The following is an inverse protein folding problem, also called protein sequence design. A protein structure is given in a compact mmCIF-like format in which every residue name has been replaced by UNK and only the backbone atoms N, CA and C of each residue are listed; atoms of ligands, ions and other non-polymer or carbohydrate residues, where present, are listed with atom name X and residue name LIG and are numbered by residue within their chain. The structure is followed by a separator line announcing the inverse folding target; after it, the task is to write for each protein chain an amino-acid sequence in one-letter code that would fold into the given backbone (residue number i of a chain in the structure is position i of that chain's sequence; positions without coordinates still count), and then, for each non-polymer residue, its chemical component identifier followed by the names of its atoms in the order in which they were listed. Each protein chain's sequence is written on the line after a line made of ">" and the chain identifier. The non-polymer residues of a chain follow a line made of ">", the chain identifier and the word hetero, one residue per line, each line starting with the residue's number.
data_IF_509987606019
#
_entry.id   IF_509987606019
#
_cell.length_a   1.000
_cell.length_b   1.000
_cell.length_c   1.000
_cell.angle_alpha   90.00
_cell.angle_beta   90.00
_cell.angle_gamma   90.00
#
_symmetry.space_group_name_H-M   'P 1'
#
loop_
_entity.id
_entity.type
_entity.pdbx_description
1 polymer ?
#
# COMPACT_ATOMS: atom_id res chain seq x y z
N UNK A 1 38.72 -5.63 1.61
CA UNK A 1 37.81 -4.53 1.67
C UNK A 1 37.50 -3.74 2.97
N UNK A 2 38.03 -2.10 3.00
CA UNK A 2 37.85 -1.86 4.19
C UNK A 2 36.08 -2.10 4.85
N UNK A 3 36.43 -2.64 6.16
CA UNK A 3 34.94 -2.07 6.87
C UNK A 3 34.27 -1.00 6.95
N UNK A 4 34.85 0.37 6.86
CA UNK A 4 34.39 1.26 6.80
C UNK A 4 33.79 1.57 5.25
N UNK A 5 34.46 1.35 4.14
CA UNK A 5 33.85 1.45 2.88
C UNK A 5 32.38 0.61 2.94
N UNK A 6 32.31 -0.99 3.40
CA UNK A 6 30.90 -1.11 3.19
C UNK A 6 29.97 -0.77 4.25
N UNK A 7 30.15 0.26 5.66
CA UNK A 7 29.38 0.47 6.33
C UNK A 7 29.17 2.36 5.53
N UNK A 8 29.96 2.72 5.04
CA UNK A 8 29.32 3.92 4.21
C UNK A 8 28.55 3.72 2.52
N UNK A 9 28.81 2.43 1.89
CA UNK A 9 28.21 2.17 1.01
C UNK A 9 26.24 1.82 1.70
N UNK A 10 26.67 1.11 2.70
CA UNK A 10 25.04 0.51 3.65
C UNK A 10 24.47 1.66 4.56
N UNK A 11 25.04 2.63 3.94
CA UNK A 11 24.70 4.06 5.20
C UNK A 11 24.06 4.32 3.67
N UNK A 12 24.77 5.09 2.37
CA UNK A 12 24.62 5.27 1.33
C UNK A 12 22.95 4.95 0.74
N UNK A 13 23.14 3.60 0.38
CA UNK A 13 21.96 2.61 0.52
C UNK A 13 20.53 2.61 1.08
N UNK A 14 20.78 3.46 2.23
CA UNK A 14 19.83 3.22 3.73
C UNK A 14 19.42 5.01 3.43
N UNK A 15 20.08 6.28 3.77
CA UNK A 15 19.78 7.28 3.31
C UNK A 15 19.14 8.34 1.58
N UNK A 16 18.57 7.04 0.68
CA UNK A 16 18.48 7.70 -0.48
C UNK A 16 16.93 6.67 -0.47
N UNK A 17 16.65 6.09 0.41
CA UNK A 17 14.94 5.92 0.48
C UNK A 17 14.32 7.68 0.27
N UNK A 18 13.66 7.79 -0.54
CA UNK A 18 12.46 8.85 -0.62
C UNK A 18 10.93 8.39 0.17
N UNK A 19 11.88 9.60 1.53
CA UNK A 19 10.85 9.73 2.75
C UNK A 19 9.27 9.08 1.70
N UNK A 20 8.88 8.28 2.22
CA UNK A 20 7.23 7.60 2.43
C UNK A 20 6.15 8.73 2.80
N UNK A 21 5.83 9.52 1.84
CA UNK A 21 4.61 10.42 2.66
C UNK A 21 3.79 10.16 1.88
N UNK A 22 2.28 9.93 2.49
CA UNK A 22 0.79 9.55 2.07
C UNK A 22 0.62 11.03 1.42
N UNK A 23 -0.19 10.30 -0.25
CA UNK A 23 -0.61 11.12 -1.16
C UNK A 23 -1.58 11.11 -1.36
N UNK A 24 -2.15 12.36 -1.28
CA UNK A 24 -3.86 12.26 -1.95
C UNK A 24 -3.57 12.35 -3.07
N UNK A 25 -4.03 11.77 -4.06
CA UNK A 25 -3.89 11.48 -5.65
C UNK A 25 -5.31 11.64 -6.38
N UNK A 26 -6.91 11.85 -5.28
CA UNK A 26 -7.65 12.03 -5.81
C UNK A 26 -8.78 12.26 -4.33
N UNK A 27 -9.63 13.42 -5.13
CA UNK A 27 -11.43 13.36 -4.17
C UNK A 27 -12.19 13.41 -5.28
N UNK A 28 -12.87 12.43 -4.69
CA UNK A 28 -14.68 11.93 -5.32
C UNK A 28 -15.25 13.05 -4.42
N UNK A 29 -16.11 13.51 -4.92
CA UNK A 29 -17.38 14.31 -4.56
C UNK A 29 -18.55 13.97 -4.51
N UNK A 30 -19.22 15.13 -3.64
CA UNK A 30 -21.11 14.75 -3.81
C UNK A 30 -21.60 13.22 -3.73
N UNK A 31 -20.83 12.97 -2.55
CA UNK A 31 -21.20 11.39 -2.84
C UNK A 31 -22.76 11.42 -2.25
N UNK A 32 -23.64 10.70 -2.95
CA UNK A 32 -25.30 11.35 -2.17
C UNK A 32 -25.84 9.82 -1.29
N UNK A 33 -24.39 9.86 -0.41
CA UNK A 33 -24.92 8.66 0.97
C UNK A 33 -25.81 9.64 1.85
N UNK A 34 -27.48 8.92 2.07
CA UNK A 34 -28.24 9.46 3.30
C UNK A 34 -28.13 8.60 4.53
N UNK A 35 -27.26 7.99 4.50
CA UNK A 35 -27.39 7.03 5.61
C UNK A 35 -25.74 7.21 5.77
N UNK A 36 -25.19 6.24 7.57
CA UNK A 36 -23.75 6.41 7.88
C UNK A 36 -23.96 4.98 7.42
N UNK A 37 -22.38 4.65 6.71
CA UNK A 37 -21.92 3.04 6.38
C UNK A 37 -21.48 2.50 7.48
N UNK A 38 -21.81 1.12 7.63
CA UNK A 38 -21.21 0.94 8.68
C UNK A 38 -19.60 0.27 8.44
N UNK A 39 -19.59 -0.46 6.67
CA UNK A 39 -18.16 -1.04 6.21
C UNK A 39 -18.15 -0.76 4.81
N UNK A 40 -16.94 -0.10 4.29
CA UNK A 40 -16.83 -0.01 2.95
C UNK A 40 -15.82 -0.96 2.30
N UNK A 41 -16.03 -1.61 0.79
CA UNK A 41 -15.19 -1.81 -0.06
C UNK A 41 -14.86 -1.35 -1.61
N UNK A 42 -14.08 -1.54 -1.94
CA UNK A 42 -13.17 -1.23 -3.47
C UNK A 42 -13.01 -2.10 -4.48
N UNK A 43 -14.01 -2.15 -5.52
CA UNK A 43 -12.93 -3.09 -6.47
C UNK A 43 -11.96 -2.27 -6.99
N UNK A 44 -11.41 -3.36 -7.60
CA UNK A 44 -9.93 -2.62 -9.29
C UNK A 44 -10.74 -1.56 -10.30
N UNK A 45 -11.92 -2.06 -10.02
CA UNK A 45 -12.52 -1.48 -11.27
C UNK A 45 -12.93 0.32 -10.69
N UNK A 46 -12.68 0.58 -9.55
CA UNK A 46 -13.16 2.05 -8.61
C UNK A 46 -14.39 1.98 -8.18
N UNK A 47 -15.34 0.77 -8.13
CA UNK A 47 -16.30 1.03 -7.83
C UNK A 47 -16.58 0.58 -6.07
N UNK A 48 -17.14 1.86 -5.48
CA UNK A 48 -17.34 1.59 -4.21
C UNK A 48 -18.28 1.20 -3.61
N UNK A 49 -18.28 0.16 -2.55
CA UNK A 49 -19.25 -0.30 -2.37
C UNK A 49 -19.80 0.06 -0.28
N UNK A 50 -21.22 0.14 -0.45
CA UNK A 50 -21.23 0.27 1.54
C UNK A 50 -21.74 -0.08 2.33
N UNK A 51 -21.82 -0.88 3.15
CA UNK A 51 -22.90 -1.80 3.86
C UNK A 51 -24.01 -0.24 4.70
N UNK A 52 -25.17 -1.10 4.38
CA UNK A 52 -26.05 0.23 4.57
C UNK A 52 -27.04 -0.51 5.58
N UNK A 53 -26.96 -0.96 6.85
CA UNK A 53 -27.17 -1.51 7.80
C UNK A 53 -28.89 -1.03 7.99
N UNK A 54 -29.00 0.22 8.16
CA UNK A 54 -30.08 0.59 8.53
C UNK A 54 -31.03 1.13 7.19
N UNK A 55 -30.79 0.85 6.44
CA UNK A 55 -31.73 0.53 5.14
C UNK A 55 -31.92 -1.18 4.84
N UNK A 56 -31.03 -2.25 5.08
CA UNK A 56 -31.36 -3.13 5.10
C UNK A 56 -30.55 -3.55 3.50
N UNK A 57 -29.53 -2.61 3.02
CA UNK A 57 -29.34 -2.58 1.72
C UNK A 57 -27.82 -2.15 1.34
N UNK A 58 -27.30 -2.58 0.44
CA UNK A 58 -25.87 -2.04 -0.20
C UNK A 58 -26.02 -1.14 -1.07
N UNK A 59 -24.45 -0.12 -0.68
CA UNK A 59 -24.70 1.06 -1.87
C UNK A 59 -23.78 0.72 -2.88
N UNK A 60 -23.26 1.62 -4.10
CA UNK A 60 -22.96 1.18 -4.68
C UNK A 60 -22.57 2.37 -5.59
N UNK A 61 -21.31 2.88 -5.37
CA UNK A 61 -21.15 4.20 -5.43
C UNK A 61 -19.82 4.36 -6.95
N UNK A 62 -20.37 4.54 -8.25
CA UNK A 62 -19.85 4.97 -9.26
C UNK A 62 -19.93 6.18 -9.87
N UNK A 63 -18.29 6.76 -9.75
CA UNK A 63 -18.22 8.26 -9.79
C UNK A 63 -18.88 8.67 -11.02
N UNK A 64 -19.22 7.83 -12.02
CA UNK A 64 -19.57 8.98 -13.29
C UNK A 64 -21.27 8.33 -13.55
N UNK A 65 -21.50 7.46 -12.60
CA UNK A 65 -22.79 7.03 -13.26
C UNK A 65 -23.54 7.39 -11.74
N UNK A 66 -23.07 7.46 -10.73
CA UNK A 66 -23.99 7.61 -8.98
C UNK A 66 -23.72 6.51 -8.39
N UNK A 67 -24.81 6.58 -7.28
CA UNK A 67 -25.24 5.92 -6.35
C UNK A 67 -26.22 4.95 -6.47
N UNK A 68 -26.12 3.17 -6.73
CA UNK A 68 -27.32 2.48 -6.53
C UNK A 68 -27.06 1.61 -5.22
N UNK A 69 -28.95 1.40 -5.50
CA UNK A 69 -28.83 0.14 -3.96
C UNK A 69 -29.12 -0.76 -4.28
N UNK A 70 -28.93 -2.03 -3.67
CA UNK A 70 -29.04 -3.74 -3.65
C UNK A 70 -30.10 -4.21 -2.57
N UNK A 71 -31.13 -4.11 -2.27
CA UNK A 71 -31.65 -4.70 -1.04
C UNK A 71 -31.24 -6.04 -0.90
N UNK A 72 -31.03 -6.20 0.59
CA UNK A 72 -31.13 -7.37 0.99
C UNK A 72 -31.93 -7.98 2.24
N UNK A 73 -32.24 -9.25 2.07
CA UNK A 73 -33.26 -9.89 3.17
C UNK A 73 -33.16 -9.65 4.82
N UNK A 74 -31.81 -9.56 5.02
CA UNK A 74 -30.98 -8.96 6.28
C UNK A 74 -30.13 -7.87 6.13
N UNK A 75 -30.37 -7.70 7.50
CA UNK A 75 -29.40 -5.98 7.47
C UNK A 75 -27.32 -6.38 7.86
N UNK A 76 -26.68 -6.38 6.91
CA UNK A 76 -25.46 -6.50 6.45
C UNK A 76 -24.95 -5.10 7.07
N UNK A 77 -23.54 -5.90 7.90
CA UNK A 77 -23.05 -4.91 8.52
C UNK A 77 -21.72 -4.50 8.52
N UNK A 78 -21.06 -5.84 7.60
CA UNK A 78 -19.76 -5.92 6.74
C UNK A 78 -19.50 -6.25 5.27
N UNK A 79 -18.40 -5.87 5.09
CA UNK A 79 -18.41 -6.26 3.43
C UNK A 79 -16.91 -7.05 3.43
N UNK A 80 -16.65 -8.21 2.54
CA UNK A 80 -15.54 -9.19 2.26
C UNK A 80 -15.51 -8.69 0.54
N UNK A 81 -14.21 -8.22 0.28
CA UNK A 81 -13.96 -8.43 -1.38
C UNK A 81 -12.73 -9.31 -1.96
N UNK A 82 -13.14 -10.48 -2.51
CA UNK A 82 -12.39 -11.32 -3.06
C UNK A 82 -12.68 -11.93 -4.67
N UNK A 83 -11.91 -11.03 -5.68
CA UNK A 83 -11.54 -11.46 -6.64
C UNK A 83 -13.12 -11.50 -7.78
N UNK A 84 -13.53 -9.96 -7.35
CA UNK A 84 -14.31 -9.57 -8.04
C UNK A 84 -15.74 -9.58 -7.42
N UNK A 85 -15.87 -10.59 -6.33
CA UNK A 85 -16.86 -10.68 -5.62
C UNK A 85 -16.91 -10.03 -4.84
N UNK A 86 -18.07 -9.43 -3.91
CA UNK A 86 -18.98 -9.22 -2.67
C UNK A 86 -19.36 -9.73 -1.65
N UNK A 87 -18.77 -10.66 -0.32
CA UNK A 87 -19.90 -11.47 0.07
C UNK A 87 -19.85 -10.03 1.34
N UNK A 88 -21.53 -10.15 1.90
CA UNK A 88 -21.99 -9.43 2.84
C UNK A 88 -22.81 -9.79 3.52
N UNK A 89 -22.67 -9.63 5.19
CA UNK A 89 -23.01 -10.58 6.27
C UNK A 89 -23.02 -9.62 7.33
N UNK A 90 -23.50 -10.33 8.36
CA UNK A 90 -23.28 -9.75 9.84
C UNK A 90 -22.98 -10.42 10.85
N UNK A 91 -21.92 -9.94 11.89
CA UNK A 91 -21.78 -10.85 12.64
C UNK A 91 -23.02 -10.93 13.95
N UNK A 92 -22.61 -12.62 14.18
CA UNK A 92 -23.58 -12.78 14.75
C UNK A 92 -25.03 -13.23 14.17
N UNK A 93 -25.40 -13.13 12.83
CA UNK A 93 -26.46 -13.53 12.37
C UNK A 93 -26.03 -14.94 11.11
N UNK A 94 -27.24 -15.13 10.58
CA UNK A 94 -26.73 -16.42 9.93
C UNK A 94 -26.57 -15.85 8.42
N UNK A 95 -27.10 -14.55 8.06
CA UNK A 95 -27.47 -13.91 7.02
C UNK A 95 -25.90 -13.81 6.46
N UNK A 96 -26.01 -14.46 5.04
CA UNK A 96 -24.77 -14.30 3.82
C UNK A 96 -25.46 -13.78 2.52
N UNK A 97 -24.93 -12.66 1.70
CA UNK A 97 -25.10 -12.76 0.52
C UNK A 97 -23.81 -12.35 -0.19
N UNK A 98 -23.91 -13.08 -1.51
CA UNK A 98 -22.41 -13.08 -2.27
C UNK A 98 -23.25 -12.86 -3.62
N UNK A 99 -22.55 -11.40 -3.86
CA UNK A 99 -22.71 -10.35 -4.82
C UNK A 99 -21.74 -10.54 -6.11
N UNK A 100 -21.92 -10.17 -7.30
CA UNK A 100 -20.92 -10.24 -8.49
C UNK A 100 -20.79 -8.74 -8.53
N UNK A 101 -19.26 -8.33 -8.46
CA UNK A 101 -19.32 -6.73 -8.19
C UNK A 101 -19.64 -6.08 -9.68
N UNK A 102 -19.27 -6.79 -10.85
CA UNK A 102 -19.31 -6.08 -11.85
C UNK A 102 -21.07 -6.24 -12.66
N UNK A 103 -21.73 -7.16 -12.41
CA UNK A 103 -23.14 -6.58 -12.83
C UNK A 103 -23.67 -5.94 -11.56
N UNK A 104 -22.89 -6.51 -10.50
CA UNK A 104 -24.40 -5.72 -9.54
C UNK A 104 -25.23 -6.52 -8.90
N UNK A 105 -25.52 -7.88 -9.10
CA UNK A 105 -26.65 -8.74 -8.94
C UNK A 105 -25.84 -9.53 -7.70
N UNK A 106 -27.12 -9.77 -7.04
CA UNK A 106 -26.88 -10.83 -5.94
C UNK A 106 -26.82 -12.49 -6.73
N UNK A 107 -26.04 -13.09 -6.42
CA UNK A 107 -25.46 -14.25 -6.95
C UNK A 107 -26.20 -15.23 -5.83
N UNK A 108 -26.13 -15.48 -4.58
CA UNK A 108 -26.84 -16.04 -3.45
C UNK A 108 -26.98 -15.01 -2.57
N UNK A 109 -28.31 -15.44 -1.88
CA UNK A 109 -28.59 -14.69 -0.25
C UNK A 109 -28.86 -16.09 0.02
N UNK A 110 -28.35 -16.19 1.46
CA UNK A 110 -28.77 -17.54 2.34
C UNK A 110 -28.47 -17.23 3.90
N UNK A 111 -29.73 -17.96 4.72
CA UNK A 111 -29.75 -18.10 6.07
C UNK A 111 -28.93 -19.36 6.29
N UNK A 112 -27.67 -19.93 6.45
CA UNK A 112 -27.28 -21.02 6.61
C UNK A 112 -27.36 -21.35 8.48
N UNK A 113 -27.19 -22.49 8.82
CA UNK A 113 -27.38 -23.36 10.14
C UNK A 113 -25.94 -22.27 10.63
N UNK A 114 -26.68 -21.90 12.41
CA UNK A 114 -25.67 -21.33 13.07
C UNK A 114 -25.30 -20.03 12.57
N UNK A 115 -24.68 -18.98 13.29
CA UNK A 115 -24.26 -17.77 13.16
C UNK A 115 -22.70 -17.84 12.14
N UNK A 116 -22.50 -16.46 11.76
CA UNK A 116 -21.54 -16.05 10.89
C UNK A 116 -20.85 -15.17 12.26
N UNK A 117 -19.37 -15.37 12.19
CA UNK A 117 -18.85 -14.67 13.26
C UNK A 117 -17.78 -13.27 12.15
N UNK A 118 -17.24 -13.91 11.23
CA UNK A 118 -16.40 -13.47 10.33
C UNK A 118 -16.36 -13.80 9.16
N UNK A 119 -15.86 -12.85 8.06
CA UNK A 119 -15.72 -13.50 6.46
C UNK A 119 -14.59 -12.55 6.26
N UNK A 120 -13.66 -13.47 5.72
CA UNK A 120 -12.25 -12.72 5.18
C UNK A 120 -11.87 -12.93 3.49
N UNK A 121 -11.58 -12.42 3.02
CA UNK A 121 -11.04 -12.80 1.72
C UNK A 121 -9.62 -13.89 1.59
N UNK A 122 -9.77 -14.51 0.84
CA UNK A 122 -8.60 -15.76 0.05
C UNK A 122 -8.66 -15.28 -1.20
N UNK A 123 -7.67 -16.85 -1.60
CA UNK A 123 -7.59 -17.12 -3.22
C UNK A 123 -8.78 -17.87 -3.93
N UNK A 124 -9.73 -17.63 -4.50
CA UNK A 124 -10.63 -18.27 -4.85
C UNK A 124 -12.13 -18.04 -4.23
N UNK A 125 -12.04 -16.92 -3.33
CA UNK A 125 -13.20 -16.35 -2.52
C UNK A 125 -13.05 -16.04 -1.40
N UNK A 126 -13.99 -16.65 -0.07
CA UNK A 126 -13.76 -16.25 0.79
C UNK A 126 -13.45 -17.64 1.86
N UNK A 127 -12.87 -17.26 3.25
CA UNK A 127 -12.99 -17.85 4.23
C UNK A 127 -13.99 -17.14 5.46
N UNK A 128 -15.25 -18.52 5.67
CA UNK A 128 -15.96 -18.06 6.25
C UNK A 128 -15.84 -19.05 7.93
N UNK A 129 -16.08 -17.99 8.80
CA UNK A 129 -16.11 -18.50 9.82
C UNK A 129 -17.40 -18.62 10.66
N UNK A 130 -17.99 -19.81 11.02
CA UNK A 130 -19.43 -20.32 11.41
C UNK A 130 -19.51 -20.61 12.68
N UNK A 131 -20.26 -20.02 13.92
CA UNK A 131 -20.24 -20.71 15.28
C UNK A 131 -21.57 -21.43 15.13
N UNK A 132 -21.30 -22.70 15.19
CA UNK A 132 -22.60 -23.64 15.62
C UNK A 132 -22.76 -23.49 16.72
N UNK A 133 -23.88 -24.17 17.13
CA UNK A 133 -24.42 -24.70 19.26
C UNK A 133 -22.86 -25.00 19.49
N UNK A 134 -22.13 -25.61 19.12
CA UNK A 134 -21.46 -26.73 20.24
C UNK A 134 -20.08 -27.09 19.27
N UNK A 135 -19.63 -26.05 18.11
CA UNK A 135 -17.98 -26.29 17.22
C UNK A 135 -18.22 -24.91 16.02
N UNK A 136 -17.05 -24.38 16.12
CA UNK A 136 -16.97 -23.21 14.72
C UNK A 136 -16.44 -24.30 13.59
N UNK A 137 -16.42 -23.67 12.72
CA UNK A 137 -16.63 -23.86 11.29
C UNK A 137 -15.77 -23.07 10.84
N UNK A 138 -14.55 -23.34 10.05
CA UNK A 138 -13.97 -22.43 9.06
C UNK A 138 -14.00 -23.04 7.65
N UNK A 139 -14.98 -22.35 6.91
CA UNK A 139 -15.48 -22.71 5.34
C UNK A 139 -14.66 -21.84 3.97
N UNK A 140 -14.31 -22.56 3.32
CA UNK A 140 -14.23 -22.00 2.14
C UNK A 140 -15.25 -21.94 1.36
N UNK A 141 -15.63 -21.05 0.56
CA UNK A 141 -16.80 -20.75 -0.22
C UNK A 141 -16.09 -19.74 -1.66
N UNK A 142 -16.51 -20.75 -2.68
CA UNK A 142 -16.18 -19.84 -3.45
C UNK A 142 -16.82 -18.88 -3.95
N UNK A 143 -16.83 -18.29 -5.24
CA UNK A 143 -17.26 -16.88 -5.97
C UNK A 143 -19.01 -17.48 -5.84
N UNK A 144 -19.03 -18.31 -6.31
CA UNK A 144 -21.01 -18.62 -6.83
C UNK A 144 -21.51 -18.99 -5.38
N UNK A 145 -20.47 -19.01 -3.99
CA UNK A 145 -21.42 -19.38 -2.89
C UNK A 145 -21.48 -20.83 -2.34
N UNK A 146 -20.64 -21.59 -3.17
CA UNK A 146 -20.32 -22.89 -2.76
C UNK A 146 -19.49 -23.45 -1.79
N UNK A 147 -19.52 -24.38 -0.93
CA UNK A 147 -18.47 -24.94 0.17
C UNK A 147 -17.75 -25.78 -0.70
N UNK A 148 -16.23 -24.86 -0.57
CA UNK A 148 -15.37 -25.68 -1.21
C UNK A 148 -14.57 -26.45 -0.54
N UNK A 149 -14.38 -26.85 0.70
CA UNK A 149 -13.51 -27.15 2.21
C UNK A 149 -13.75 -26.21 3.16
N UNK A 150 -14.28 -27.21 3.81
CA UNK A 150 -14.12 -26.88 5.41
C UNK A 150 -13.58 -27.95 6.35
N UNK A 151 -13.52 -27.40 7.64
CA UNK A 151 -12.37 -27.76 9.04
C UNK A 151 -13.50 -27.21 10.42
N UNK A 152 -13.02 -27.85 11.44
CA UNK A 152 -13.49 -27.57 12.71
C UNK A 152 -12.57 -26.88 13.28
N UNK A 153 -12.55 -25.88 13.99
CA UNK A 153 -11.60 -24.92 14.94
C UNK A 153 -12.23 -25.96 16.20
N UNK A 154 -10.81 -26.60 17.01
CA UNK A 154 -11.44 -26.69 17.93
C UNK A 154 -11.18 -25.49 19.21
N UNK A 155 -10.88 -24.31 19.11
CA UNK A 155 -10.43 -23.79 19.77
C UNK A 155 -11.36 -22.26 19.73
N UNK A 156 -11.70 -21.71 21.08
CA UNK A 156 -12.36 -20.66 21.24
C UNK A 156 -11.81 -19.19 20.72
N UNK A 157 -12.41 -18.65 19.85
CA UNK A 157 -12.26 -17.64 19.22
C UNK A 157 -12.78 -16.60 19.44
N UNK A 158 -12.18 -14.96 19.47
CA UNK A 158 -12.45 -14.18 19.84
C UNK A 158 -13.93 -13.71 18.78
N UNK A 159 -14.61 -12.45 19.19
CA UNK A 159 -16.19 -12.42 18.74
C UNK A 159 -16.01 -11.16 17.52
N UNK A 160 -15.28 -10.67 17.52
CA UNK A 160 -14.85 -9.69 16.78
C UNK A 160 -13.40 -9.42 16.09
N UNK A 161 -13.64 -9.14 14.82
CA UNK A 161 -12.13 -8.82 14.12
C UNK A 161 -10.99 -10.07 14.76
N UNK A 162 -11.93 -11.15 14.29
CA UNK A 162 -11.56 -12.95 14.79
C UNK A 162 -10.29 -13.33 13.25
N UNK A 163 -10.76 -12.60 12.14
CA UNK A 163 -9.97 -13.39 11.08
C UNK A 163 -9.30 -12.38 10.35
N UNK A 164 -8.15 -12.35 9.58
CA UNK A 164 -7.39 -11.44 8.40
C UNK A 164 -6.87 -13.31 7.08
N UNK A 165 -7.26 -13.31 5.91
CA UNK A 165 -7.41 -13.95 5.06
C UNK A 165 -6.62 -13.24 3.75
N UNK A 166 -5.43 -13.87 3.59
CA UNK A 166 -4.56 -13.56 2.14
C UNK A 166 -4.00 -14.64 1.35
N UNK A 167 -4.19 -14.79 -0.23
CA UNK A 167 -3.70 -16.00 -0.09
C UNK A 167 -4.60 -17.30 0.29
N UNK A 168 -4.01 -18.47 0.38
CA UNK A 168 -4.30 -19.52 0.74
C UNK A 168 -4.38 -19.61 1.94
N UNK A 169 -4.45 -18.75 3.00
CA UNK A 169 -3.82 -18.31 4.74
C UNK A 169 -4.59 -17.60 5.56
N UNK A 170 -5.34 -18.12 6.12
CA UNK A 170 -6.44 -17.53 7.01
C UNK A 170 -5.91 -17.55 8.20
N UNK A 171 -5.27 -16.14 8.96
CA UNK A 171 -5.32 -16.15 10.36
C UNK A 171 -6.03 -15.93 11.88
N UNK A 172 -6.22 -16.44 12.37
CA UNK A 172 -7.24 -16.68 13.33
C UNK A 172 -6.74 -15.91 14.54
N UNK A 173 -7.92 -14.96 15.46
CA UNK A 173 -7.51 -14.63 16.93
C UNK A 173 -8.27 -15.69 17.85
N UNK A 174 -7.50 -16.24 18.98
CA UNK A 174 -8.11 -16.75 19.96
C UNK A 174 -8.14 -16.27 21.29
N UNK A 175 -9.20 -16.56 22.06
CA UNK A 175 -9.38 -15.86 23.27
C UNK A 175 -8.03 -15.93 24.36
N UNK A 176 -7.21 -16.69 23.91
CA UNK A 176 -6.01 -16.66 24.97
C UNK A 176 -5.15 -16.22 24.12
N UNK A 177 -5.01 -15.27 23.32
CA UNK A 177 -4.16 -14.07 22.65
C UNK A 177 -3.22 -14.96 22.29
N UNK A 178 -3.13 -16.19 21.33
CA UNK A 178 -2.67 -16.64 20.05
C UNK A 178 -3.15 -16.37 18.84
N UNK A 179 -2.61 -16.85 17.87
CA UNK A 179 -2.83 -16.82 16.29
C UNK A 179 -2.93 -17.97 16.07
N UNK A 180 -3.87 -18.75 14.89
CA UNK A 180 -3.79 -19.77 14.15
C UNK A 180 -3.98 -19.35 13.13
N UNK A 181 -2.89 -20.27 12.22
CA UNK A 181 -3.31 -20.26 11.21
C UNK A 181 -3.37 -21.35 10.02
N UNK A 182 -4.59 -21.02 9.34
CA UNK A 182 -5.22 -22.58 8.75
C UNK A 182 -4.65 -22.17 7.41
N UNK A 183 -4.15 -23.37 6.88
CA UNK A 183 -4.29 -23.51 4.97
C UNK A 183 -5.23 -23.77 4.44
N UNK A 184 -5.73 -23.24 3.59
CA UNK A 184 -7.00 -23.60 2.97
C UNK A 184 -6.69 -24.99 2.12
N UNK A 185 -7.42 -26.07 2.60
CA UNK A 185 -7.48 -27.62 1.83
C UNK A 185 -6.64 -28.33 2.81
N UNK A 186 -5.87 -28.16 3.42
CA UNK A 186 -5.25 -28.65 4.79
C UNK A 186 -5.74 -28.86 5.71
N UNK A 187 -5.83 -29.89 6.72
CA UNK A 187 -6.25 -30.07 7.90
C UNK A 187 -5.55 -29.80 8.71
N UNK A 188 -6.33 -29.26 9.76
CA UNK A 188 -5.10 -28.85 11.13
C UNK A 188 -4.31 -27.42 10.74
N UNK A 189 -4.07 -26.68 11.67
CA UNK A 189 -3.75 -25.19 12.18
C UNK A 189 -2.41 -25.37 13.04
N UNK A 190 -1.59 -24.53 12.83
CA UNK A 190 -0.62 -23.88 13.28
C UNK A 190 -0.48 -22.78 14.56
N UNK A 191 -0.01 -22.75 15.35
CA UNK A 191 -0.25 -21.63 16.54
C UNK A 191 0.88 -21.01 16.66
N UNK A 192 0.51 -20.01 16.56
CA UNK A 192 1.88 -18.93 16.89
C UNK A 192 1.02 -17.58 18.07
N UNK A 193 2.08 -17.24 19.05
CA UNK A 193 2.73 -16.71 19.73
C UNK A 193 3.16 -15.20 19.72
N UNK A 194 2.61 -14.08 19.06
CA UNK A 194 2.92 -13.01 18.66
C UNK A 194 3.86 -12.52 19.78
N UNK A 195 3.58 -12.67 20.86
CA UNK A 195 4.18 -11.96 22.13
C UNK A 195 3.23 -10.48 22.60
N UNK A 196 2.41 -10.44 22.22
CA UNK A 196 1.23 -9.16 22.55
C UNK A 196 0.09 -9.89 22.54
N UNK A 197 -1.09 -9.55 23.03
CA UNK A 197 -2.14 -9.33 23.35
C UNK A 197 -2.70 -8.67 21.55
N UNK A 198 -3.58 -9.42 20.70
CA UNK A 198 -4.07 -8.78 19.50
C UNK A 198 -5.44 -8.00 19.63
N UNK A 199 -5.81 -7.48 18.74
CA UNK A 199 -6.80 -6.67 18.76
C UNK A 199 -7.52 -6.39 17.06
N UNK A 200 -6.71 -6.23 16.11
CA UNK A 200 -6.79 -6.03 15.26
C UNK A 200 -5.68 -6.98 14.24
N UNK A 201 -6.46 -7.79 13.43
CA UNK A 201 -5.39 -8.62 11.94
C UNK A 201 -5.90 -7.88 10.98
N UNK A 202 -4.70 -7.95 10.26
CA UNK A 202 -4.41 -7.55 8.98
C UNK A 202 -3.25 -8.42 7.83
N UNK A 203 -4.22 -9.10 6.60
CA UNK A 203 -3.11 -10.16 6.50
C UNK A 203 -2.97 -9.53 4.88
N UNK A 204 -1.79 -9.95 4.41
CA UNK A 204 -1.00 -9.82 2.48
C UNK A 204 -0.02 -10.52 2.90
N UNK A 205 -0.23 -11.13 1.50
CA UNK A 205 1.06 -12.08 0.73
C UNK A 205 1.37 -13.91 2.02
N UNK A 206 0.19 -13.83 2.61
CA UNK A 206 0.58 -14.98 3.46
C UNK A 206 0.94 -14.91 4.69
N UNK A 207 1.16 -13.65 5.00
CA UNK A 207 1.75 -13.30 6.98
C UNK A 207 0.52 -12.28 6.80
N UNK A 208 0.62 -12.15 8.44
CA UNK A 208 -0.49 -11.07 9.15
C UNK A 208 0.31 -9.89 10.09
N UNK A 209 -0.53 -9.44 10.11
CA UNK A 209 0.41 -8.20 11.30
C UNK A 209 -0.91 -8.03 12.20
N UNK A 210 -0.59 -8.26 13.67
CA UNK A 210 -1.00 -8.53 14.54
C UNK A 210 -0.80 -7.27 15.44
N UNK A 211 -2.30 -6.44 15.81
CA UNK A 211 -1.55 -5.69 16.71
C UNK A 211 -2.50 -5.38 17.66
N UNK A 212 -1.64 -4.66 18.85
CA UNK A 212 -2.15 -4.74 20.38
C UNK A 212 -3.24 -3.41 20.77
N UNK A 213 -3.76 -3.37 21.34
CA UNK A 213 -4.44 -1.82 21.93
C UNK A 213 -3.45 -1.12 22.25
N UNK A 214 -2.18 -2.01 22.62
CA UNK A 214 -0.89 -0.83 23.11
C UNK A 214 -0.44 -0.12 22.33
N UNK A 215 -1.01 -0.25 20.54
CA UNK A 215 -0.28 -0.13 19.55
C UNK A 215 1.47 -0.49 19.32
N UNK A 216 1.46 -1.64 19.95
CA UNK A 216 2.45 -2.84 19.40
C UNK A 216 2.06 -3.38 18.15
N UNK A 217 2.49 -3.95 17.18
CA UNK A 217 2.09 -4.33 15.79
C UNK A 217 3.66 -5.39 15.70
N UNK A 218 2.72 -6.57 15.32
CA UNK A 218 3.78 -7.86 15.47
C UNK A 218 3.74 -8.41 13.71
N UNK A 219 4.39 -8.53 12.55
CA UNK A 219 4.50 -9.16 11.61
C UNK A 219 4.98 -10.72 12.03
N UNK A 220 3.45 -11.76 11.88
CA UNK A 220 3.76 -12.82 11.72
C UNK A 220 3.58 -13.69 10.33
N UNK A 221 4.64 -14.90 10.12
CA UNK A 221 4.69 -15.66 9.14
C UNK A 221 4.55 -16.87 9.53
N UNK A 222 4.51 -17.69 8.39
CA UNK A 222 4.60 -19.20 8.34
C UNK A 222 5.78 -19.43 9.72
N UNK A 223 7.00 -18.95 9.68
CA UNK A 223 8.14 -19.06 10.32
C UNK A 223 8.21 -18.62 11.65
N UNK A 224 7.23 -18.07 12.35
CA UNK A 224 7.07 -17.11 13.24
C UNK A 224 6.83 -15.43 12.92
N UNK A 225 7.04 -14.82 14.66
CA UNK A 225 7.37 -13.74 14.78
C UNK A 225 8.83 -13.02 13.83
N UNK A 226 8.92 -12.04 12.55
CA UNK A 226 9.58 -11.49 11.82
C UNK A 226 9.66 -10.10 12.32
N UNK A 227 8.86 -9.33 12.36
CA UNK A 227 9.27 -7.98 12.94
C UNK A 227 8.28 -8.01 13.77
N UNK A 228 8.85 -6.56 15.28
CA UNK A 228 7.97 -6.10 15.93
C UNK A 228 8.23 -4.30 15.43
N UNK A 229 7.02 -3.49 15.89
CA UNK A 229 7.09 -2.26 15.86
C UNK A 229 6.35 -1.55 16.69
N UNK A 230 6.96 -0.92 17.32
CA UNK A 230 5.82 0.38 17.98
C UNK A 230 5.12 1.73 17.55
N UNK A 231 3.88 0.92 17.46
CA UNK A 231 2.90 2.60 16.64
C UNK A 231 2.59 3.85 17.45
N UNK A 232 3.63 4.06 18.71
CA UNK A 232 3.37 4.99 19.43
C UNK A 232 1.65 5.56 19.98
N UNK A 233 1.02 4.87 19.66
CA UNK A 233 -0.87 5.24 19.52
C UNK A 233 -0.93 4.24 20.20
N UNK A 234 -2.40 4.69 20.82
CA UNK A 234 -3.61 3.41 21.64
C UNK A 234 -4.35 3.48 20.29
N UNK A 235 -4.46 1.73 20.02
CA UNK A 235 -5.69 1.61 19.03
C UNK A 235 -7.23 1.38 19.99
N UNK A 236 -8.26 1.48 18.92
CA UNK A 236 -9.64 1.23 19.58
C UNK A 236 -9.81 0.44 18.59
N UNK A 237 -11.43 0.17 19.34
CA UNK A 237 -12.53 -0.90 18.71
C UNK A 237 -12.78 -0.13 17.81
N UNK A 238 -13.07 -0.14 16.16
CA UNK A 238 -13.34 0.82 15.18
C UNK A 238 -12.08 1.19 14.68
N UNK A 239 -11.08 1.16 15.12
CA UNK A 239 -9.71 1.46 14.10
C UNK A 239 -9.80 0.29 13.07
N UNK A 240 -9.40 0.48 11.47
CA UNK A 240 -8.97 -0.52 10.65
C UNK A 240 -7.36 -0.18 10.31
N UNK A 241 -7.42 -1.74 10.37
CA UNK A 241 -6.03 -2.23 9.86
C UNK A 241 -6.00 -3.03 8.27
N UNK A 242 -5.23 -2.25 7.35
CA UNK A 242 -4.95 -2.69 6.10
C UNK A 242 -3.70 -3.05 5.66
N UNK A 243 -3.30 -4.65 5.83
CA UNK A 243 -1.45 -4.84 4.92
C UNK A 243 -1.78 -4.63 3.41
N UNK A 244 -0.75 -4.01 2.98
CA UNK A 244 -0.32 -3.71 1.91
C UNK A 244 0.95 -5.20 1.36
N UNK A 245 1.22 -4.46 0.21
CA UNK A 245 2.45 -5.65 -0.34
C UNK A 245 3.62 -5.59 0.52
N UNK A 246 4.48 -6.52 0.21
CA UNK A 246 6.14 -5.58 0.65
C UNK A 246 5.88 -5.83 1.86
N UNK A 247 5.03 -6.56 3.03
CA UNK A 247 5.27 -6.45 4.29
C UNK A 247 4.93 -4.84 5.02
N UNK A 248 4.20 -4.01 4.40
CA UNK A 248 4.04 -2.83 4.97
C UNK A 248 2.31 -2.65 5.40
N UNK A 249 2.04 -1.97 6.51
CA UNK A 249 0.83 -1.93 7.25
C UNK A 249 0.29 -0.35 6.85
N UNK A 250 -1.35 -0.10 6.94
CA UNK A 250 -1.75 1.07 7.22
C UNK A 250 -2.62 1.12 8.53
N UNK A 251 -2.53 2.05 9.64
CA UNK A 251 -3.41 1.86 10.19
C UNK A 251 -4.53 3.25 10.36
N UNK A 252 -5.59 3.26 10.07
CA UNK A 252 -6.31 4.13 10.35
C UNK A 252 -7.39 4.30 11.21
N UNK A 253 -7.09 5.27 12.30
CA UNK A 253 -8.08 5.48 13.78
C UNK A 253 -8.96 6.61 13.33
N UNK A 254 -10.32 6.98 13.25
CA UNK A 254 -11.43 7.80 13.49
C UNK A 254 -11.49 8.27 14.91
N UNK A 255 -10.90 7.35 15.71
CA UNK A 255 -10.97 8.33 17.16
C UNK A 255 -9.49 9.01 17.53
N UNK A 256 -8.39 8.97 17.38
CA UNK A 256 -7.29 9.71 17.01
C UNK A 256 -6.74 10.37 16.06
N UNK A 257 -7.66 10.19 14.75
CA UNK A 257 -7.75 10.77 13.26
C UNK A 257 -6.46 10.94 12.92
N UNK A 258 -5.91 9.85 12.99
CA UNK A 258 -4.69 9.12 12.37
C UNK A 258 -4.49 8.17 11.31
N UNK A 259 -3.52 8.51 10.34
CA UNK A 259 -3.22 7.57 9.50
C UNK A 259 -1.75 7.28 9.94
N UNK A 260 -1.64 6.16 10.06
CA UNK A 260 -0.23 5.45 10.17
C UNK A 260 0.40 4.99 9.59
N UNK A 261 0.99 5.00 9.12
CA UNK A 261 1.73 4.01 7.65
C UNK A 261 3.19 3.46 8.45
N UNK A 262 3.28 1.85 8.21
CA UNK A 262 4.58 1.49 8.66
C UNK A 262 5.24 0.82 7.49
N UNK A 263 6.73 1.06 7.33
CA UNK A 263 7.10 0.22 6.10
C UNK A 263 8.36 0.37 5.99
N UNK A 264 9.16 -1.23 6.39
CA UNK A 264 10.33 -1.41 7.64
C UNK A 264 10.25 -1.11 8.96
N UNK A 265 11.22 -0.79 9.16
CA UNK A 265 11.34 0.05 10.62
C UNK A 265 10.53 1.36 10.62
N UNK A 266 10.13 1.91 9.80
CA UNK A 266 9.75 3.34 9.73
C UNK A 266 8.26 3.77 9.88
N UNK A 267 7.84 4.59 11.12
CA UNK A 267 6.66 4.64 10.86
C UNK A 267 6.15 6.09 11.18
N UNK A 268 5.47 5.96 9.76
CA UNK A 268 4.98 7.97 9.71
C UNK A 268 3.90 7.94 10.35
N UNK A 269 3.53 9.13 10.54
CA UNK A 269 1.98 9.36 11.05
C UNK A 269 1.36 11.06 10.54
N UNK A 270 -0.10 10.36 9.81
CA UNK A 270 -0.10 11.76 9.36
C UNK A 270 -1.69 12.11 10.21
N UNK A 271 -2.12 13.13 10.20
CA UNK A 271 -3.57 13.87 10.71
C UNK A 271 -4.75 13.96 9.49
N UNK A 272 -5.93 13.28 9.72
CA UNK A 272 -6.89 13.31 8.71
C UNK A 272 -7.38 14.35 9.19
N UNK A 273 -7.52 15.28 8.05
CA UNK A 273 -7.80 16.50 7.77
C UNK A 273 -9.68 16.52 8.14
N UNK A 274 -10.11 15.23 7.65
CA UNK A 274 -11.73 15.68 7.62
C UNK A 274 -12.27 14.53 8.40
N UNK A 275 -11.46 13.73 9.21
CA UNK A 275 -11.39 12.22 9.99
C UNK A 275 -11.94 11.71 9.24
N UNK A 276 -12.72 10.22 9.57
CA UNK A 276 -13.05 9.21 9.13
C UNK A 276 -14.10 8.32 9.48
N UNK A 277 -15.12 8.19 8.26
CA UNK A 277 -16.31 7.47 8.40
C UNK A 277 -15.71 5.92 8.21
N UNK A 278 -15.13 5.89 7.25
CA UNK A 278 -14.91 4.20 6.64
C UNK A 278 -13.64 4.17 5.61
N UNK A 279 -12.59 3.24 5.56
CA UNK A 279 -11.67 3.20 4.49
C UNK A 279 -11.73 2.11 4.13
N UNK A 280 -11.17 1.81 2.52
CA UNK A 280 -11.12 0.90 2.02
C UNK A 280 -10.18 0.46 1.21
N UNK A 281 -9.22 -0.55 0.84
CA UNK A 281 -8.02 -0.75 -0.06
C UNK A 281 -8.55 -1.36 -1.27
N UNK A 282 -7.69 -0.72 -1.75
CA UNK A 282 -8.02 -0.67 -3.66
C UNK A 282 -6.58 -1.31 -4.25
N UNK A 283 -6.64 -2.45 -5.08
CA UNK A 283 -5.49 -2.65 -5.77
C UNK A 283 -4.07 -2.75 -5.04
N UNK A 284 -3.63 -3.20 -3.52
CA UNK A 284 -2.74 -3.47 -2.60
C UNK A 284 -1.77 -2.06 -2.30
N UNK A 285 -2.19 -0.98 -2.81
CA UNK A 285 -1.44 0.42 -2.38
C UNK A 285 -2.11 1.41 -2.18
N UNK A 286 -3.70 1.27 -3.32
CA UNK A 286 -4.49 2.64 -2.67
C UNK A 286 -5.63 2.85 -1.74
N UNK A 287 -5.77 3.41 -0.56
CA UNK A 287 -6.99 3.58 0.01
C UNK A 287 -7.61 4.74 -0.09
N UNK A 288 -8.78 4.28 0.00
CA UNK A 288 -9.92 5.19 -0.08
C UNK A 288 -10.79 5.10 1.05
N UNK A 289 -10.52 6.67 1.38
CA UNK A 289 -11.17 7.41 2.99
C UNK A 289 -12.09 8.13 3.13
N UNK A 290 -13.71 7.72 3.45
CA UNK A 290 -14.79 7.88 3.36
C UNK A 290 -14.77 9.40 5.14
N UNK A 291 -14.93 10.33 4.15
CA UNK A 291 -15.09 11.76 5.32
C UNK A 291 -15.97 11.79 6.24
N UNK A 292 -16.01 11.96 6.92
CA UNK A 292 -17.41 12.12 8.38
C UNK A 292 -18.49 12.68 7.90
N UNK A 293 -18.43 13.48 6.78
CA UNK A 293 -19.46 14.08 6.30
C UNK A 293 -20.38 13.43 5.49
N UNK A 294 -19.72 11.80 4.64
CA UNK A 294 -20.27 11.31 3.90
C UNK A 294 -20.17 12.14 2.55
N UNK A 295 -19.96 13.39 1.90
CA UNK A 295 -19.77 14.09 0.60
C UNK A 295 -18.57 14.00 0.20
N UNK A 296 -17.60 13.36 0.91
CA UNK A 296 -16.06 13.39 -0.05
C UNK A 296 -15.57 11.95 0.51
N UNK A 297 -14.95 11.48 -0.88
CA UNK A 297 -13.87 9.87 -0.78
C UNK A 297 -12.46 10.59 -1.31
N UNK A 298 -11.49 10.62 -0.28
CA UNK A 298 -10.09 11.00 -0.10
C UNK A 298 -9.36 9.92 -0.78
N UNK A 299 -8.62 9.82 -1.92
CA UNK A 299 -7.75 9.00 -2.16
C UNK A 299 -6.52 8.81 -2.01
N UNK A 300 -6.01 7.92 -0.72
CA UNK A 300 -4.73 8.06 -0.54
C UNK A 300 -3.17 6.79 -1.50
N UNK A 301 -2.30 7.44 -1.59
CA UNK A 301 -1.58 6.47 -2.06
C UNK A 301 -0.63 5.83 -1.76
N UNK A 302 -0.23 5.04 -0.97
CA UNK A 302 0.60 4.39 -0.33
C UNK A 302 2.07 4.09 -0.93
N UNK A 303 2.26 4.19 -2.59
CA UNK A 303 3.02 3.66 -3.04
C UNK A 303 4.54 4.04 -3.07
N UNK A 304 5.70 3.08 -3.27
CA UNK A 304 6.84 3.58 -3.60
C UNK A 304 7.30 4.32 -4.63
N UNK A 305 7.72 5.28 -4.72
CA UNK A 305 8.57 5.86 -6.38
C UNK A 305 8.77 5.08 -6.50
N UNK A 306 8.67 5.03 -8.30
CA UNK A 306 9.61 4.14 -9.31
C UNK A 306 11.19 5.07 -9.40
N UNK A 307 12.38 4.20 -9.62
CA UNK A 307 13.28 4.43 -9.53
C UNK A 307 14.33 4.79 -10.84
N UNK A 308 15.25 5.87 -11.32
CA UNK A 308 15.65 5.77 -12.56
C UNK A 308 17.05 5.19 -12.37
N UNK A 309 17.71 4.70 -12.69
CA UNK A 309 19.62 4.29 -11.64
C UNK A 309 20.01 4.07 -13.05
N UNK A 310 19.56 4.32 -13.92
CA UNK A 310 20.73 4.46 -15.35
C UNK A 310 19.72 4.97 -16.38
N UNK A 311 20.28 6.01 -17.21
CA UNK A 311 19.10 6.76 -18.19
C UNK A 311 20.02 7.16 -18.88
N UNK A 312 20.38 7.42 -20.75
CA UNK A 312 21.14 7.97 -21.47
C UNK A 312 20.27 8.09 -23.24
N UNK A 313 20.74 9.63 -23.46
CA UNK A 313 19.70 9.29 -24.95
C UNK A 313 21.15 9.44 -25.78
N UNK A 314 20.74 9.13 -27.60
CA UNK A 314 21.93 9.06 -28.16
C UNK A 314 20.80 9.46 -29.70
N UNK A 315 21.78 10.63 -30.20
CA UNK A 315 20.68 10.65 -31.68
C UNK A 315 21.14 9.14 -32.70
N UNK A 316 20.38 8.77 -33.65
CA UNK A 316 20.21 8.04 -34.13
C UNK A 316 21.18 8.39 -35.81
N UNK A 317 21.54 7.73 -36.29
CA UNK A 317 22.57 7.94 -37.40
C UNK A 317 22.34 8.64 -38.57
N UNK A 318 20.83 9.23 -38.74
CA UNK A 318 20.19 9.98 -39.53
C UNK A 318 20.00 11.23 -38.82
N UNK A 319 19.99 11.39 -37.96
CA UNK A 319 20.25 13.21 -36.84
C UNK A 319 18.59 13.09 -36.51
N UNK A 320 17.60 12.46 -37.29
CA UNK A 320 16.05 12.96 -37.13
C UNK A 320 15.53 12.10 -36.24
N UNK A 321 15.99 11.07 -35.35
CA UNK A 321 16.02 10.47 -34.10
C UNK A 321 16.72 10.69 -33.07
N UNK A 322 16.01 10.61 -31.71
CA UNK A 322 17.15 10.63 -30.63
C UNK A 322 16.22 8.80 -30.32
N UNK A 323 17.41 8.40 -29.65
CA UNK A 323 17.15 6.68 -28.99
C UNK A 323 17.68 7.01 -27.66
N UNK A 324 16.60 6.89 -26.59
CA UNK A 324 16.78 6.32 -25.15
C UNK A 324 17.17 4.92 -24.82
N UNK A 325 17.12 5.14 -23.89
CA UNK A 325 17.78 3.78 -23.29
C UNK A 325 17.43 4.14 -21.50
N UNK A 326 16.61 3.49 -20.63
CA UNK A 326 16.56 3.83 -19.42
C UNK A 326 16.24 2.32 -17.88
N UNK A 327 16.89 2.21 -17.33
CA UNK A 327 16.84 1.27 -16.24
C UNK A 327 15.98 1.62 -15.26
N UNK A 328 14.41 1.31 -15.18
CA UNK A 328 13.38 2.10 -14.13
C UNK A 328 13.49 0.67 -13.45
N UNK A 329 13.17 0.88 -11.76
CA UNK A 329 12.97 0.01 -11.42
C UNK A 329 11.65 0.61 -10.44
N UNK A 330 10.53 -0.22 -10.35
CA UNK A 330 9.51 0.10 -9.55
C UNK A 330 9.22 -0.50 -8.28
N UNK A 331 9.16 -0.27 -6.96
CA UNK A 331 9.34 -1.72 -5.79
C UNK A 331 7.84 -1.90 -5.73
N UNK A 332 7.12 -1.30 -6.01
CA UNK A 332 5.52 -1.99 -6.22
C UNK A 332 4.89 -2.30 -7.16
N UNK A 333 5.89 -2.42 -8.21
CA UNK A 333 5.38 -3.08 -9.79
C UNK A 333 4.06 -2.86 -10.58
N UNK A 334 3.79 -1.59 -10.08
CA UNK A 334 2.47 -0.61 -10.22
C UNK A 334 2.61 0.41 -11.18
N UNK A 335 3.83 0.68 -12.11
CA UNK A 335 4.39 1.76 -13.20
C UNK A 335 2.33 1.89 -14.18
N UNK A 336 2.22 2.97 -13.94
CA UNK A 336 1.39 3.67 -15.08
C UNK A 336 1.72 3.47 -16.58
N UNK A 337 1.27 2.75 -17.05
CA UNK A 337 1.46 2.77 -18.57
C UNK A 337 3.57 2.75 -18.98
N UNK A 338 4.34 2.72 -18.00
CA UNK A 338 5.47 1.94 -17.87
C UNK A 338 5.83 3.85 -18.41
N UNK A 339 7.23 3.50 -18.24
CA UNK A 339 8.32 5.29 -18.45
C UNK A 339 7.60 5.22 -19.38
N UNK A 340 8.21 7.18 -19.65
CA UNK A 340 7.55 7.68 -20.68
C UNK A 340 9.04 8.48 -21.01
N UNK A 341 9.37 8.86 -22.53
CA UNK A 341 10.83 9.69 -23.25
C UNK A 341 9.75 10.99 -23.55
N UNK A 342 10.20 12.13 -23.40
CA UNK A 342 9.83 13.12 -23.62
C UNK A 342 11.03 13.86 -24.17
N UNK A 343 11.17 14.52 -25.40
CA UNK A 343 11.79 15.68 -25.89
C UNK A 343 11.31 17.23 -25.75
N UNK A 344 11.99 17.94 -25.77
CA UNK A 344 11.02 19.67 -25.29
C UNK A 344 12.28 20.48 -25.85
N UNK A 345 11.54 21.07 -26.91
CA UNK A 345 11.92 22.46 -28.23
C UNK A 345 11.18 23.84 -27.66
N UNK A 346 11.62 24.94 -26.99
CA UNK A 346 10.75 25.77 -26.41
C UNK A 346 9.62 25.31 -26.20
N UNK A 347 8.39 25.45 -26.41
CA UNK A 347 7.14 25.17 -26.19
C UNK A 347 6.41 23.62 -26.55
N UNK A 348 7.04 23.07 -27.73
CA UNK A 348 7.06 21.91 -28.05
C UNK A 348 7.34 20.62 -27.24
N UNK A 349 6.39 19.83 -26.74
CA UNK A 349 7.02 18.79 -26.55
C UNK A 349 6.30 17.49 -27.28
N UNK A 350 7.70 16.19 -27.82
CA UNK A 350 7.21 15.21 -28.15
C UNK A 350 7.09 14.07 -26.71
N UNK A 351 6.30 12.97 -26.84
CA UNK A 351 6.38 12.18 -26.01
C UNK A 351 6.31 10.76 -26.96
N UNK A 352 7.02 9.67 -25.97
CA UNK A 352 6.87 8.12 -26.94
C UNK A 352 6.59 7.69 -25.80
N UNK A 353 6.41 6.17 -25.44
CA UNK A 353 6.00 5.69 -24.41
C UNK A 353 7.06 4.46 -24.80
N UNK A 354 7.90 3.91 -23.46
CA UNK A 354 8.94 3.07 -23.82
C UNK A 354 8.53 1.49 -23.77
N UNK A 355 9.39 0.90 -24.80
CA UNK A 355 9.25 -0.85 -24.58
C UNK A 355 10.06 -1.23 -23.74
N UNK A 356 10.09 -2.24 -23.28
CA UNK A 356 10.83 -2.68 -22.09
C UNK A 356 11.07 -4.53 -23.07
N UNK A 357 12.74 -4.48 -23.24
CA UNK A 357 13.16 -5.43 -23.13
C UNK A 357 14.67 -6.19 -22.27
N UNK A 358 14.29 -7.46 -21.64
CA UNK A 358 14.60 -7.41 -20.43
C UNK A 358 14.60 -6.48 -19.04
N UNK A 359 15.60 -5.98 -18.47
CA UNK A 359 15.23 -4.91 -17.67
C UNK A 359 15.62 -3.40 -17.95
N UNK A 360 15.52 -2.99 -19.38
CA UNK A 360 15.94 -1.94 -19.63
C UNK A 360 14.61 -1.73 -20.84
N UNK A 361 14.59 -0.24 -20.42
CA UNK A 361 13.10 0.31 -21.54
C UNK A 361 13.89 1.08 -22.49
N UNK A 362 13.46 1.06 -23.63
CA UNK A 362 14.03 2.04 -24.58
C UNK A 362 12.62 2.54 -25.61
N UNK A 363 12.92 3.69 -26.08
CA UNK A 363 12.33 4.50 -26.66
C UNK A 363 13.09 5.68 -28.23
N UNK A 364 12.62 5.52 -29.14
CA UNK A 364 12.62 6.79 -30.32
C UNK A 364 11.86 7.88 -30.44
N UNK A 365 12.99 8.98 -30.31
CA UNK A 365 11.60 10.36 -30.97
C UNK A 365 11.97 10.68 -31.49
N UNK A 366 11.34 10.98 -32.42
CA UNK A 366 11.35 11.85 -33.44
C UNK A 366 11.47 13.62 -32.97
N UNK A 367 12.81 13.92 -33.97
CA UNK A 367 13.08 15.53 -33.35
C UNK A 367 12.05 17.05 -33.89
N UNK A 368 11.69 17.35 -33.12
CA UNK A 368 10.47 18.66 -33.57
C UNK A 368 11.65 19.11 -34.79
N UNK A 369 10.64 19.98 -35.76
CA UNK A 369 11.15 21.16 -36.53
C UNK A 369 11.23 22.00 -35.73
N UNK A 370 12.26 22.98 -35.82
CA UNK A 370 12.80 24.00 -35.27
C UNK A 370 14.32 24.38 -34.99
N UNK A 371 14.65 25.42 -34.13
CA UNK A 371 15.94 25.84 -33.84
C UNK A 371 16.09 25.69 -32.45
N UNK A 372 17.21 25.32 -31.58
CA UNK A 372 17.69 25.70 -30.25
C UNK A 372 17.67 24.42 -29.88
N UNK A 373 17.59 24.39 -28.77
CA UNK A 373 18.47 23.35 -27.57
C UNK A 373 16.90 22.58 -27.08
N UNK A 374 16.92 21.16 -27.73
CA UNK A 374 16.01 20.06 -27.22
C UNK A 374 16.96 19.39 -25.98
N UNK A 375 15.71 19.58 -25.09
CA UNK A 375 16.00 18.83 -24.03
C UNK A 375 15.27 17.37 -23.89
N UNK A 376 16.14 16.35 -23.25
CA UNK A 376 15.54 14.75 -23.63
C UNK A 376 15.50 14.65 -22.31
N UNK A 377 14.32 14.25 -21.83
CA UNK A 377 14.04 13.80 -20.56
C UNK A 377 13.11 12.29 -20.19
N UNK A 378 13.51 11.49 -19.18
CA UNK A 378 13.18 10.15 -18.93
C UNK A 378 11.61 10.37 -17.96
N UNK A 379 10.68 10.27 -18.12
CA UNK A 379 10.05 10.58 -16.92
C UNK A 379 9.36 8.80 -16.73
N UNK A 380 9.31 8.26 -15.50
CA UNK A 380 8.52 7.29 -14.84
C UNK A 380 7.69 8.03 -13.94
N UNK A 381 6.45 7.21 -13.74
CA UNK A 381 5.34 7.27 -13.14
C UNK A 381 4.72 6.12 -13.25
N UNK A 382 4.59 5.76 -11.33
CA UNK A 382 3.32 5.28 -10.84
C UNK A 382 2.03 4.95 -10.91
N UNK A 383 1.25 4.18 -10.55
CA UNK A 383 -0.28 4.55 -10.26
C UNK A 383 -0.96 5.45 -9.15
N UNK A 384 -0.18 5.48 -7.96
CA UNK A 384 0.05 6.18 -7.53
C UNK A 384 0.63 7.52 -7.42
N UNK A 385 1.00 8.15 -8.52
CA UNK A 385 1.08 9.57 -9.29
C UNK A 385 2.19 9.91 -8.60
N UNK A 386 2.97 8.99 -8.43
CA UNK A 386 4.60 9.51 -7.88
C UNK A 386 5.46 9.55 -9.36
N UNK A 387 5.94 10.43 -9.52
CA UNK A 387 6.78 10.74 -11.06
C UNK A 387 8.26 11.25 -10.41
N UNK A 388 9.20 10.47 -11.37
CA UNK A 388 10.68 10.90 -11.47
C UNK A 388 11.06 11.18 -12.50
N UNK A 389 11.79 12.11 -12.75
CA UNK A 389 11.94 12.53 -14.38
C UNK A 389 13.49 12.99 -13.79
N UNK A 390 14.05 12.26 -15.06
CA UNK A 390 15.66 12.35 -15.52
C UNK A 390 16.01 13.03 -16.53
N UNK A 391 16.51 14.44 -16.70
CA UNK A 391 17.27 14.65 -17.74
C UNK A 391 18.58 13.84 -18.41
N UNK A 392 18.09 13.22 -19.71
CA UNK A 392 19.73 12.38 -20.28
C UNK A 392 19.97 13.00 -21.19
N UNK A 393 19.37 14.07 -21.76
CA UNK A 393 20.42 14.69 -22.63
C UNK A 393 20.17 16.31 -22.92
N UNK A 394 21.22 16.93 -23.74
CA UNK A 394 20.74 18.16 -24.22
C UNK A 394 21.08 18.28 -25.79
N UNK A 395 20.15 19.12 -26.30
CA UNK A 395 21.24 18.52 -28.52
C UNK A 395 20.44 20.01 -29.15
N UNK A 396 21.75 20.20 -29.52
CA UNK A 396 21.21 21.64 -30.74
C UNK A 396 20.81 20.65 -31.88
N UNK A 397 19.38 21.53 -32.10
CA UNK A 397 19.08 20.69 -33.09
C UNK A 397 18.56 22.39 -34.04
N UNK A 398 18.12 21.65 -35.52
CA UNK A 398 17.94 22.94 -36.89
C UNK A 398 17.24 21.80 -37.74
N UNK A 399 15.75 22.37 -37.79
CA UNK A 399 15.39 21.80 -39.03
C UNK A 399 14.72 20.59 -38.80
N UNK A 400 14.36 20.00 -37.77
CA UNK A 400 14.42 18.44 -37.83
C UNK A 400 15.23 17.75 -37.13
N UNK A 401 16.46 18.30 -37.41
CA UNK A 401 17.97 17.00 -36.96
C UNK A 401 18.60 18.05 -35.78
N UNK A 402 19.37 16.79 -35.13
CA UNK A 402 20.64 17.61 -34.49
C UNK A 402 21.86 18.38 -34.94
N UNK A 403 22.16 18.65 -34.66
CA UNK A 403 23.39 19.41 -35.17
C UNK A 403 24.83 19.03 -34.37
N UNK A 404 24.95 18.43 -33.39
CA UNK A 404 26.08 18.65 -32.40
C UNK A 404 25.62 17.59 -31.45
N UNK A 405 26.37 16.42 -30.70
CA UNK A 405 25.68 15.76 -29.65
C UNK A 405 26.45 16.44 -28.08
N UNK A 406 25.49 16.98 -27.78
CA UNK A 406 25.46 17.93 -26.60
C UNK A 406 26.26 17.37 -25.23
N UNK A 407 26.75 17.38 -24.27
CA UNK A 407 27.00 16.91 -23.25
C UNK A 407 26.57 16.61 -22.62
N UNK A 408 26.20 15.61 -21.33
CA UNK A 408 25.29 15.27 -20.60
C UNK A 408 24.61 16.73 -19.47
N UNK A 409 24.37 17.56 -19.45
CA UNK A 409 24.43 18.26 -18.53
C UNK A 409 24.08 17.84 -17.23
N UNK A 410 24.84 18.40 -16.19
CA UNK A 410 25.04 18.07 -14.64
C UNK A 410 23.90 17.55 -14.07
N UNK A 411 23.82 16.31 -13.70
CA UNK A 411 22.33 15.73 -13.28
C UNK A 411 21.49 16.80 -12.45
N UNK A 412 20.45 17.79 -12.87
CA UNK A 412 20.02 18.44 -12.04
C UNK A 412 19.00 17.56 -11.87
N UNK A 413 19.09 16.55 -10.86
CA UNK A 413 18.17 15.67 -9.83
C UNK A 413 17.50 17.20 -9.35
N UNK A 414 15.58 17.19 -9.65
CA UNK A 414 14.76 17.97 -9.27
C UNK A 414 14.67 17.66 -8.26
N UNK A 415 15.79 17.96 -6.67
CA UNK A 415 15.46 17.66 -5.96
C UNK A 415 16.82 18.10 -4.44
N UNK A 416 17.43 19.16 -5.93
CA UNK A 416 18.73 19.97 -5.14
C UNK A 416 18.31 20.93 -4.05
N UNK A 417 16.94 21.21 -3.99
CA UNK A 417 16.56 21.41 -2.03
C UNK A 417 16.83 20.25 -1.07
N UNK A 418 16.01 19.32 -1.59
CA UNK A 418 16.64 17.45 -0.68
C UNK A 418 17.69 17.63 -0.71
N UNK A 419 18.49 17.46 -1.77
CA UNK A 419 19.86 16.74 -1.84
C UNK A 419 20.62 17.70 -1.15
N UNK A 420 20.90 19.23 -1.23
CA UNK A 420 20.98 20.02 -0.20
C UNK A 420 20.82 19.93 1.06
N UNK A 421 19.84 19.79 1.15
CA UNK A 421 19.49 19.66 2.96
C UNK A 421 19.63 17.77 3.20
N UNK A 422 19.66 16.87 2.75
CA UNK A 422 20.24 15.96 3.25
C UNK A 422 21.68 15.54 3.25
N UNK A 423 22.56 16.27 2.05
CA UNK A 423 23.90 16.47 2.18
C UNK A 423 24.60 17.51 3.61
N UNK A 424 23.85 18.39 3.67
CA UNK A 424 23.40 19.34 5.38
C UNK A 424 23.33 18.01 6.41
N UNK A 425 22.47 17.56 6.39
CA UNK A 425 22.21 16.90 7.06
C UNK A 425 23.08 15.65 7.49
N UNK A 426 23.56 15.25 6.81
CA UNK A 426 24.51 14.16 6.89
C UNK A 426 26.02 14.62 7.22
N UNK A 427 26.42 15.92 6.78
CA UNK A 427 27.36 16.42 6.86
C UNK A 427 27.36 17.01 8.51
N UNK A 428 26.06 17.45 9.36
CA UNK A 428 26.00 17.92 10.75
C UNK A 428 26.09 16.44 11.22
N UNK A 429 25.46 15.53 10.96
CA UNK A 429 25.22 14.36 11.53
C UNK A 429 26.85 13.50 11.76
N UNK A 430 27.76 13.66 10.88
CA UNK A 430 29.49 13.53 11.04
C UNK A 430 29.61 14.90 12.05
N UNK A 431 28.95 15.86 12.01
CA UNK A 431 29.52 17.19 12.83
C UNK A 431 29.33 16.39 14.31
N UNK A 432 28.24 16.16 14.63
CA UNK A 432 27.64 15.71 16.05
C UNK A 432 28.47 14.77 16.59
N UNK A 433 28.59 13.55 15.65
CA UNK A 433 29.65 12.02 16.22
C UNK A 433 30.69 12.75 15.95
N UNK A 434 31.38 13.45 15.72
CA UNK A 434 32.61 14.28 16.06
C UNK A 434 32.88 15.08 17.11
N UNK A 435 31.86 16.06 17.31
CA UNK A 435 31.96 16.47 18.95
C UNK A 435 31.61 15.49 20.32
N UNK A 436 30.86 14.72 19.84
CA UNK A 436 30.10 13.13 20.44
C UNK A 436 31.48 12.30 20.97
N UNK A 437 32.39 12.20 19.56
CA UNK A 437 33.91 11.51 19.79
C UNK A 437 34.80 12.10 20.24
N UNK A 438 35.09 13.30 20.33
CA UNK A 438 35.82 14.77 21.02
C UNK A 438 35.41 14.59 22.30
N UNK A 439 34.10 14.79 22.52
CA UNK A 439 33.41 14.98 23.93
C UNK A 439 34.05 13.33 24.63
N UNK A 440 33.49 11.91 24.96
CA UNK A 440 34.07 11.38 24.98
C UNK A 440 35.50 10.99 25.27
N UNK A 441 36.53 11.15 24.54
CA UNK A 441 37.67 11.95 24.60
C UNK A 441 38.32 12.31 25.40
N UNK A 442 37.70 13.99 25.88
CA UNK A 442 37.93 14.83 26.35
C UNK A 442 37.28 14.48 28.24
N UNK A 443 36.09 13.89 27.94
CA UNK A 443 35.88 13.27 29.20
C UNK A 443 36.61 11.72 29.68
N UNK A 444 36.85 10.91 28.75
CA UNK A 444 38.13 9.89 29.09
C UNK A 444 39.13 10.61 29.79
N UNK A 445 39.99 11.49 29.08
CA UNK A 445 41.43 12.22 29.77
C UNK A 445 40.93 12.76 31.12
N UNK A 446 39.88 13.24 30.98
CA UNK A 446 39.57 13.84 32.63
C UNK A 446 39.50 13.06 33.54
N UNK A 447 38.88 11.78 33.10
CA UNK A 447 38.63 10.84 34.35
C UNK A 447 40.10 10.34 34.66
N UNK A 448 40.81 9.93 33.29
CA UNK A 448 42.10 9.41 33.97
C UNK A 448 43.06 10.62 35.04
N UNK A 449 42.58 11.84 34.59
CA UNK A 449 43.59 12.90 35.57
C UNK A 449 43.00 12.95 36.93
N UNK A 450 41.40 12.77 36.65
CA UNK A 450 41.24 12.43 38.37
C UNK A 450 41.37 11.42 38.80
N UNK A 451 41.87 10.01 38.32
CA UNK A 451 42.14 8.60 39.21
C UNK A 451 43.71 8.94 39.52
N UNK A 452 44.74 9.88 39.01
CA UNK A 452 46.46 10.51 39.23
C UNK A 452 46.04 11.75 39.96
N UNK A 453 45.48 11.86 40.99
CA UNK A 453 44.86 12.47 42.17
C UNK A 453 44.56 11.55 43.21
#
# INVERSE_FOLDING_TARGET
>A
MRPQVLVVLLLVLAAAAPAEAVRYVRSLENIPLESQPSDMVVTDSGAVWFALPGQSSIGVYLPDVGLRYLRLGFRATNLALSAGTIAAYSPGSPGLAIIDASSAQIVLETSGPGMIDDVTPVDAGFALIRKLPTTTLLQHVSPSGGVLWETNIPVELERYGVAAGSGRYVWLRTKASHLLMVEIGREGYKEFKPGLEPLLLASAGGKVWAISREGEAALVSVRGVERRVDLKTRIYLGDEALALEADRLVLLSPVTELIIHVSGSEVVREALYDGVAQAALRGGSEVYILGKSLKNILVASFSRPPTISDASASPAEDGASIRLRARVSDPDNDLAEGPTALAMLGTTVVTAAMSKSGDIYYAELRVPEGEGTLRVVVEASDAGGNRVRVDVGAFEVSGGRVKSSGTPPPQTVSGQEFQSLIMLSVEMSLFVVLIAAAGLVIMSRSRRRRRKR
#
